data_IF_551971010206
#
_entry.id   IF_551971010206
#
_cell.length_a   1.000
_cell.length_b   1.000
_cell.length_c   1.000
_cell.angle_alpha   90.00
_cell.angle_beta   90.00
_cell.angle_gamma   90.00
#
_symmetry.space_group_name_H-M   'P 1'
#
loop_
_entity.id
_entity.type
_entity.pdbx_description
1 polymer ?
#
# COMPACT_ATOMS: atom_id res chain seq x y z
N UNK A 1 26.96 -6.39 8.64
CA UNK A 1 25.96 -6.45 7.22
C UNK A 1 24.37 -6.57 8.05
N UNK A 2 24.28 -5.27 8.34
CA UNK A 2 22.55 -5.79 8.88
C UNK A 2 21.69 -6.03 8.17
N UNK A 3 20.69 -6.65 8.54
CA UNK A 3 19.99 -6.61 7.63
C UNK A 3 19.10 -5.47 7.80
N UNK A 4 18.59 -4.70 6.52
CA UNK A 4 18.00 -3.61 5.97
C UNK A 4 16.87 -4.07 6.49
N UNK A 5 16.14 -3.46 7.52
CA UNK A 5 14.71 -3.54 7.84
C UNK A 5 13.68 -2.76 6.75
N UNK A 6 14.38 -2.45 5.64
CA UNK A 6 13.67 -1.83 4.28
C UNK A 6 13.10 -3.75 3.69
N UNK A 7 13.46 -4.71 4.16
CA UNK A 7 12.79 -5.95 3.22
C UNK A 7 12.14 -7.12 4.18
N UNK A 8 11.60 -6.57 5.88
CA UNK A 8 10.95 -7.14 6.68
C UNK A 8 9.65 -7.89 6.10
N UNK A 9 9.57 -8.64 5.90
CA UNK A 9 8.35 -9.60 5.74
C UNK A 9 7.88 -9.94 6.81
N UNK A 10 6.40 -9.72 7.41
CA UNK A 10 5.75 -9.98 8.74
C UNK A 10 5.36 -11.65 8.42
N UNK A 11 5.82 -11.87 9.97
CA UNK A 11 5.48 -13.70 10.08
C UNK A 11 3.55 -13.18 10.26
N UNK A 12 2.77 -11.97 10.79
CA UNK A 12 1.32 -11.69 10.70
C UNK A 12 0.94 -10.65 10.43
N UNK A 13 -0.16 -10.15 9.77
CA UNK A 13 -0.39 -8.94 9.66
C UNK A 13 0.61 -8.70 7.93
N UNK A 14 0.66 -7.27 7.38
CA UNK A 14 1.30 -7.01 6.54
C UNK A 14 1.62 -5.45 6.54
N UNK A 15 2.88 -4.81 6.14
CA UNK A 15 3.15 -3.86 5.98
C UNK A 15 3.06 -3.35 5.11
N UNK A 16 2.50 -1.58 4.89
CA UNK A 16 1.75 -0.79 4.13
C UNK A 16 2.57 -0.07 4.17
N UNK A 17 3.38 0.75 2.81
CA UNK A 17 3.68 1.48 2.43
C UNK A 17 3.92 2.82 1.34
N UNK A 18 3.11 3.58 1.44
CA UNK A 18 2.80 5.05 0.53
C UNK A 18 3.82 6.09 0.31
N UNK A 19 4.43 5.99 -0.97
CA UNK A 19 5.16 7.46 -1.23
C UNK A 19 4.21 7.98 -2.32
N UNK A 20 4.58 9.35 -2.04
CA UNK A 20 3.67 10.47 -2.74
C UNK A 20 4.66 10.85 -4.06
N UNK A 21 3.65 10.22 -5.22
CA UNK A 21 4.55 10.54 -6.28
C UNK A 21 4.47 12.42 -6.52
N UNK A 22 5.40 13.06 -7.36
CA UNK A 22 5.24 14.26 -7.49
C UNK A 22 3.89 14.35 -8.44
N UNK A 23 3.26 15.79 -7.56
CA UNK A 23 2.15 16.36 -8.47
C UNK A 23 1.16 17.34 -7.92
N UNK A 24 0.21 18.11 -8.56
CA UNK A 24 -0.87 18.62 -7.75
C UNK A 24 -1.98 17.84 -6.61
N UNK A 25 -2.22 16.89 -7.92
CA UNK A 25 -3.62 15.56 -6.97
C UNK A 25 -2.48 14.26 -6.26
N UNK A 26 -3.10 14.29 -4.67
CA UNK A 26 -2.50 12.95 -4.47
C UNK A 26 -2.67 12.06 -5.08
N UNK A 27 -1.56 11.51 -5.71
CA UNK A 27 -1.06 10.04 -6.04
C UNK A 27 -0.03 9.09 -5.59
N UNK A 28 0.42 8.03 -4.87
CA UNK A 28 1.32 7.11 -4.19
C UNK A 28 1.63 6.30 -5.38
N UNK A 29 2.94 5.59 -5.09
CA UNK A 29 3.17 4.50 -5.36
C UNK A 29 2.80 3.57 -4.19
N UNK A 30 2.27 2.45 -3.31
CA UNK A 30 2.10 1.20 -2.39
C UNK A 30 2.62 0.25 -2.67
N UNK A 31 3.70 -0.31 -1.71
CA UNK A 31 3.83 -1.40 -1.62
C UNK A 31 3.31 -1.62 -0.67
N UNK A 32 3.27 -3.34 -0.86
CA UNK A 32 2.63 -3.63 0.89
C UNK A 32 2.92 -4.88 0.58
N UNK A 33 4.31 -5.31 1.83
CA UNK A 33 4.79 -6.49 2.18
C UNK A 33 3.72 -7.49 2.99
N UNK A 34 3.22 -8.80 2.45
CA UNK A 34 2.00 -9.77 2.74
C UNK A 34 3.04 -10.39 3.28
N UNK A 35 2.18 -11.52 4.27
CA UNK A 35 3.41 -12.28 4.69
C UNK A 35 3.76 -13.79 3.87
N UNK A 36 4.75 -14.18 4.20
CA UNK A 36 5.05 -15.83 3.00
C UNK A 36 6.39 -15.13 2.21
N UNK A 37 6.94 -14.01 2.64
CA UNK A 37 7.81 -13.27 1.23
C UNK A 37 7.02 -12.34 0.32
N UNK A 38 5.82 -12.74 0.34
CA UNK A 38 4.94 -11.86 -0.59
C UNK A 38 4.89 -10.22 -0.68
N UNK A 39 5.11 -9.68 -2.01
CA UNK A 39 5.07 -8.46 -1.97
C UNK A 39 3.90 -8.22 -3.29
N UNK A 40 2.49 -7.19 -2.80
CA UNK A 40 2.03 -6.51 -3.85
C UNK A 40 2.64 -4.84 -3.85
N UNK A 41 2.93 -4.55 -5.38
CA UNK A 41 3.23 -2.81 -5.72
C UNK A 41 1.88 -2.88 -6.62
N UNK A 42 1.71 -1.71 -6.60
CA UNK A 42 0.63 -0.18 -6.78
C UNK A 42 0.74 0.90 -7.25
N UNK A 43 -0.62 1.74 -7.70
CA UNK A 43 -0.85 3.15 -7.31
C UNK A 43 -1.84 3.28 -6.74
N UNK A 44 -1.74 4.28 -5.65
CA UNK A 44 -2.81 4.95 -4.98
C UNK A 44 -3.73 6.05 -5.81
N UNK A 45 -4.62 6.08 -6.18
CA UNK A 45 -5.06 7.47 -7.02
C UNK A 45 -6.94 7.87 -6.17
N UNK A 46 -7.42 9.16 -6.43
CA UNK A 46 -8.70 9.17 -5.82
C UNK A 46 -9.11 9.73 -7.40
N UNK A 47 -10.33 8.72 -7.24
CA UNK A 47 -11.39 9.60 -8.82
C UNK A 47 -12.53 9.57 -8.30
N UNK A 48 -13.25 10.93 -8.24
CA UNK A 48 -14.32 11.38 -7.58
C UNK A 48 -14.68 11.03 -5.90
N UNK A 49 -13.30 11.49 -5.46
CA UNK A 49 -13.42 11.22 -3.40
C UNK A 49 -12.75 9.86 -3.49
N UNK A 50 -13.21 8.89 -4.35
CA UNK A 50 -12.96 7.55 -4.13
C UNK A 50 -11.09 7.26 -4.31
N UNK A 51 -11.07 6.36 -3.43
CA UNK A 51 -9.31 5.70 -3.34
C UNK A 51 -9.67 4.64 -4.45
N UNK A 52 -8.75 4.64 -5.28
CA UNK A 52 -8.33 3.24 -6.01
C UNK A 52 -7.01 2.78 -6.15
N UNK A 53 -7.34 1.52 -5.99
CA UNK A 53 -5.69 1.05 -5.79
C UNK A 53 -5.58 0.12 -7.52
N UNK A 54 -4.93 0.40 -8.32
CA UNK A 54 -4.43 0.22 -9.57
C UNK A 54 -2.94 -0.88 -9.14
N UNK A 55 -2.99 -2.49 -9.67
CA UNK A 55 -1.72 -3.22 -9.50
C UNK A 55 -0.78 -2.35 -10.67
N UNK A 56 0.72 -2.46 -10.53
CA UNK A 56 1.23 -2.89 -11.28
C UNK A 56 1.31 -3.33 -12.47
N UNK A 57 2.07 -3.51 -13.26
CA UNK A 57 1.96 -4.05 -14.42
C UNK A 57 2.49 -5.45 -14.49
N UNK A 58 1.62 -6.67 -14.43
CA UNK A 58 2.23 -8.03 -13.86
C UNK A 58 2.05 -8.69 -12.64
N UNK A 59 1.34 -7.55 -11.75
CA UNK A 59 0.90 -7.83 -10.71
C UNK A 59 -0.39 -8.00 -10.47
N UNK A 60 -0.87 -9.34 -9.54
CA UNK A 60 -2.60 -9.74 -9.39
C UNK A 60 -3.22 -8.22 -8.04
N UNK A 61 -4.63 -7.84 -8.73
CA UNK A 61 -5.43 -7.43 -7.70
C UNK A 61 -4.87 -7.89 -6.34
N UNK A 62 -4.92 -6.71 -4.99
CA UNK A 62 -4.05 -7.03 -3.76
C UNK A 62 -5.59 -7.04 -3.43
N UNK A 63 -6.95 -7.32 -3.83
CA UNK A 63 -7.93 -7.98 -3.30
C UNK A 63 -8.55 -9.57 -3.73
N UNK A 64 -7.17 -10.13 -4.46
CA UNK A 64 -7.61 -11.52 -4.32
C UNK A 64 -7.31 -12.14 -3.24
N UNK A 65 -7.64 -13.57 -3.17
CA UNK A 65 -7.55 -14.49 -1.91
C UNK A 65 -6.19 -15.21 -1.64
N UNK A 66 -5.40 -14.69 -0.82
CA UNK A 66 -5.85 -14.78 0.65
C UNK A 66 -5.83 -13.04 1.81
N UNK A 67 -5.20 -12.33 0.56
CA UNK A 67 -5.37 -10.98 0.98
C UNK A 67 -5.83 -9.73 0.88
N UNK A 68 -7.45 -10.26 0.34
CA UNK A 68 -8.54 -9.52 0.09
C UNK A 68 -8.72 -8.75 1.64
N UNK A 69 -8.23 -8.81 2.53
CA UNK A 69 -8.09 -8.01 4.17
C UNK A 69 -7.27 -6.85 3.88
N UNK A 70 -6.30 -7.05 3.31
CA UNK A 70 -4.93 -6.36 2.97
C UNK A 70 -5.70 -5.21 1.93
N UNK A 71 -6.34 -5.15 1.08
CA UNK A 71 -7.24 -4.10 0.15
C UNK A 71 -7.60 -3.36 1.23
N UNK A 72 -9.06 -3.62 1.87
CA UNK A 72 -9.30 -2.98 2.87
C UNK A 72 -8.87 -2.42 3.87
N UNK A 73 -7.14 -2.77 4.62
CA UNK A 73 -6.80 -2.16 5.26
C UNK A 73 -6.25 -0.56 4.37
N UNK A 74 -5.36 -0.99 3.00
CA UNK A 74 -5.17 -0.13 2.30
C UNK A 74 -6.02 0.87 2.19
N UNK A 75 -7.36 0.62 1.61
CA UNK A 75 -8.26 2.13 1.26
C UNK A 75 -8.42 2.99 2.72
N UNK A 76 -8.60 2.21 4.13
CA UNK A 76 -8.55 2.88 5.29
C UNK A 76 -7.59 3.87 5.34
N UNK A 77 -6.59 3.47 4.81
CA UNK A 77 -4.87 4.14 5.33
C UNK A 77 -5.41 5.43 3.87
N UNK A 78 -5.61 4.94 2.32
CA UNK A 78 -5.92 5.75 1.56
C UNK A 78 -6.60 7.00 2.08
N UNK A 79 -8.30 6.94 3.21
CA UNK A 79 -8.60 7.50 3.31
C UNK A 79 -7.91 9.16 4.51
N UNK A 80 -6.89 8.23 5.27
CA UNK A 80 -6.12 9.25 6.68
C UNK A 80 -4.98 9.76 4.84
N UNK A 81 -4.56 9.55 3.90
CA UNK A 81 -3.92 10.46 3.20
C UNK A 81 -4.53 11.11 1.95
N UNK A 82 -5.73 11.04 1.92
CA UNK A 82 -6.58 11.59 1.32
C UNK A 82 -7.20 13.17 2.19
N UNK A 83 -7.33 13.14 3.34
CA UNK A 83 -7.40 13.87 4.48
C UNK A 83 -6.30 14.74 4.92
N UNK A 84 -4.82 13.98 4.96
CA UNK A 84 -3.81 14.80 5.08
C UNK A 84 -2.77 14.26 4.85
N UNK A 85 -2.56 14.63 3.69
CA UNK A 85 -1.44 14.38 2.19
C UNK A 85 0.15 14.25 3.04
N UNK A 86 0.51 12.69 3.19
CA UNK A 86 1.96 13.01 3.47
C UNK A 86 2.98 12.57 2.54
N UNK A 87 4.21 13.01 2.55
CA UNK A 87 5.70 12.43 1.64
C UNK A 87 5.84 10.82 1.33
N UNK A 88 5.32 10.85 2.67
CA UNK A 88 5.57 9.17 3.06
C UNK A 88 5.13 8.37 3.88
N UNK A 89 4.24 7.34 4.15
CA UNK A 89 3.49 6.67 5.00
C UNK A 89 3.91 5.33 5.42
N UNK A 90 4.02 4.97 6.46
CA UNK A 90 4.62 3.59 6.25
C UNK A 90 3.69 2.91 8.02
N UNK A 91 3.15 1.94 7.51
CA UNK A 91 1.89 1.33 8.42
C UNK A 91 1.82 0.05 8.44
N UNK A 92 1.61 -0.79 9.46
CA UNK A 92 1.75 -2.54 10.01
C UNK A 92 0.03 -2.46 10.12
N UNK A 93 -0.36 -3.27 9.82
CA UNK A 93 -2.36 -3.60 9.91
C UNK A 93 -2.18 -5.33 9.63
N UNK A 94 -2.85 -5.95 10.38
CA UNK A 94 -3.40 -7.47 10.07
C UNK A 94 -3.06 -7.77 11.62
#
# INVERSE_FOLDING_TARGET
MEPSSRDLHPRTGARFVFDRAPGESPRYAVTIYLPGTERWSGRLSWIDERAELEPDQGQAPVNAEPYTWAHAEALKLARVLHRAPRQHMVRWRG
#
